data_IF_764841448911
#
_entry.id   IF_764841448911
#
_cell.length_a   1.000
_cell.length_b   1.000
_cell.length_c   1.000
_cell.angle_alpha   90.00
_cell.angle_beta   90.00
_cell.angle_gamma   90.00
#
_symmetry.space_group_name_H-M   'P 1'
#
loop_
_entity.id
_entity.type
_entity.pdbx_description
1 polymer ?
#
# COMPACT_ATOMS: atom_id res chain seq x y z
N UNK A 1 -6.02 -1.06 32.17
CA UNK A 1 -6.12 0.24 31.49
C UNK A 1 -5.00 0.70 31.33
N UNK A 2 -4.97 0.34 29.85
CA UNK A 2 -3.43 0.71 28.97
C UNK A 2 -3.44 1.79 29.30
N UNK A 3 -2.33 2.61 29.95
CA UNK A 3 -1.42 3.61 29.56
C UNK A 3 -0.99 3.87 27.83
N UNK A 4 -1.26 4.79 26.97
CA UNK A 4 -0.18 6.01 26.65
C UNK A 4 -0.23 6.04 24.86
N UNK A 5 -1.22 7.21 24.80
CA UNK A 5 -1.28 8.10 23.52
C UNK A 5 0.03 7.78 22.87
N UNK A 6 0.07 6.78 21.51
CA UNK A 6 1.10 7.72 20.69
C UNK A 6 0.43 8.54 19.64
N UNK A 7 1.52 9.51 20.06
CA UNK A 7 1.51 11.06 19.48
C UNK A 7 1.38 11.14 17.81
N UNK A 8 -0.20 11.04 17.47
CA UNK A 8 -0.24 11.08 15.67
C UNK A 8 -0.23 12.07 15.28
N UNK A 9 0.54 13.20 15.61
CA UNK A 9 0.71 14.61 14.78
C UNK A 9 1.78 14.79 13.77
N UNK A 10 2.61 14.15 14.11
CA UNK A 10 3.75 14.36 13.55
C UNK A 10 4.03 13.73 11.81
N UNK A 11 2.92 13.15 10.95
CA UNK A 11 3.31 13.17 9.75
C UNK A 11 2.12 13.72 9.20
N UNK A 12 2.10 14.65 8.24
CA UNK A 12 1.29 15.16 7.52
C UNK A 12 1.20 14.23 6.66
N UNK A 13 -0.56 13.37 7.16
CA UNK A 13 -1.15 12.61 7.13
C UNK A 13 -2.77 12.96 8.11
N UNK A 14 -3.27 13.59 6.75
CA UNK A 14 -4.89 13.81 7.87
C UNK A 14 -5.42 12.63 7.23
N UNK A 15 -5.75 11.84 8.43
CA UNK A 15 -5.91 10.95 8.64
C UNK A 15 -7.75 10.58 8.92
N UNK A 16 -8.50 10.77 8.05
CA UNK A 16 -9.89 10.79 8.16
C UNK A 16 -10.32 9.23 8.42
N UNK A 17 -11.43 9.42 9.54
CA UNK A 17 -11.70 7.73 9.99
C UNK A 17 -12.36 7.05 9.16
N UNK A 18 -12.18 5.60 9.46
CA UNK A 18 -12.88 4.35 9.19
C UNK A 18 -12.46 3.82 7.96
N UNK A 19 -11.88 2.24 8.24
CA UNK A 19 -11.42 1.48 7.50
C UNK A 19 -9.96 2.12 6.40
N UNK A 20 -9.01 2.46 7.00
CA UNK A 20 -7.55 2.48 6.25
C UNK A 20 -7.52 0.66 6.08
N UNK A 21 -7.52 0.29 4.56
CA UNK A 21 -6.24 -0.52 4.43
C UNK A 21 -5.06 -0.29 4.53
N UNK A 22 -4.41 -0.83 5.76
CA UNK A 22 -3.68 -0.35 5.92
C UNK A 22 -1.72 -1.06 4.91
N UNK A 23 -2.35 -0.37 4.01
CA UNK A 23 -1.30 -0.04 2.86
C UNK A 23 0.41 -0.04 3.84
N UNK A 24 1.31 -0.83 3.61
CA UNK A 24 2.38 -0.73 4.38
C UNK A 24 3.23 -0.05 3.47
N UNK A 25 3.19 1.52 3.41
CA UNK A 25 4.47 1.98 2.20
C UNK A 25 5.66 1.48 2.33
N UNK A 26 6.14 1.06 3.24
CA UNK A 26 7.72 0.92 3.44
C UNK A 26 7.44 -0.71 2.82
N UNK A 27 6.93 -1.43 2.65
CA UNK A 27 6.55 -3.03 1.88
C UNK A 27 6.20 -3.01 1.08
N UNK A 28 5.60 -2.31 -0.03
CA UNK A 28 5.15 -2.11 -1.15
C UNK A 28 6.03 -2.13 -2.03
N UNK A 29 5.98 -3.15 -2.71
CA UNK A 29 7.33 -3.35 -3.87
C UNK A 29 6.20 -2.45 -5.66
N UNK A 30 5.37 -2.06 -5.32
CA UNK A 30 4.61 -1.58 -6.58
C UNK A 30 4.63 -2.83 -7.47
N UNK A 31 4.43 -3.80 -6.84
CA UNK A 31 3.94 -5.14 -8.12
C UNK A 31 3.06 -5.15 -9.01
N UNK A 32 1.85 -4.48 -8.49
CA UNK A 32 0.87 -4.43 -9.07
C UNK A 32 -0.59 -5.84 -8.65
N UNK A 33 0.14 -6.92 -8.12
CA UNK A 33 -1.24 -7.90 -7.81
C UNK A 33 -2.09 -7.71 -6.98
N UNK A 34 -2.22 -6.63 -6.21
CA UNK A 34 -3.61 -6.55 -5.77
C UNK A 34 -4.36 -5.76 -6.62
N UNK A 35 -4.01 -4.62 -7.48
CA UNK A 35 -4.96 -4.29 -8.77
C UNK A 35 -5.07 -5.65 -9.21
N UNK A 36 -4.64 -6.28 -9.73
CA UNK A 36 -4.64 -7.31 -11.23
C UNK A 36 -5.83 -8.52 -10.67
N UNK A 37 -5.65 -8.66 -9.16
CA UNK A 37 -6.61 -9.98 -8.53
C UNK A 37 -7.52 -9.41 -7.95
N UNK A 38 -8.06 -7.83 -7.82
CA UNK A 38 -9.70 -7.33 -7.64
C UNK A 38 -10.57 -7.61 -8.63
N UNK A 39 -11.26 -8.61 -7.89
CA UNK A 39 -12.34 -9.03 -9.02
C UNK A 39 -13.15 -7.81 -9.10
N UNK A 40 -13.14 -6.71 -8.56
CA UNK A 40 -14.25 -5.35 -8.78
C UNK A 40 -13.81 -4.32 -9.23
N UNK A 41 -12.16 -4.38 -9.36
CA UNK A 41 -11.64 -3.33 -10.32
C UNK A 41 -11.46 -2.23 -9.41
N UNK A 42 -11.17 -2.10 -7.50
CA UNK A 42 -11.55 -1.26 -6.87
C UNK A 42 -10.43 -0.65 -6.49
N UNK A 43 -8.98 -1.25 -7.08
CA UNK A 43 -7.95 -0.81 -6.92
C UNK A 43 -6.78 -0.22 -7.79
N UNK A 44 -6.70 0.77 -7.64
CA UNK A 44 -5.66 1.79 -8.82
C UNK A 44 -4.31 2.28 -8.19
N UNK A 45 -3.68 1.93 -9.13
CA UNK A 45 -2.06 1.95 -8.66
C UNK A 45 -1.64 2.80 -9.72
N UNK A 46 -0.60 3.59 -9.71
CA UNK A 46 0.21 4.58 -10.61
C UNK A 46 1.58 4.97 -10.12
N UNK A 47 1.84 3.43 -11.04
CA UNK A 47 3.81 3.32 -10.68
C UNK A 47 4.47 3.32 -12.11
N UNK A 48 5.88 3.67 -11.81
CA UNK A 48 6.65 3.58 -12.64
C UNK A 48 8.19 2.77 -12.52
N UNK A 49 8.35 2.17 -13.64
CA UNK A 49 9.97 1.25 -13.26
C UNK A 49 10.69 1.76 -12.78
N UNK A 50 11.90 1.53 -11.68
CA UNK A 50 12.95 1.97 -11.39
C UNK A 50 14.29 1.33 -12.29
N UNK A 51 14.95 2.32 -12.19
CA UNK A 51 16.28 2.01 -12.85
C UNK A 51 16.42 0.62 -12.47
N UNK A 52 17.31 -0.24 -13.04
CA UNK A 52 18.00 -1.82 -12.99
C UNK A 52 19.29 -1.33 -11.82
N UNK A 53 19.73 -0.25 -11.94
CA UNK A 53 21.00 -0.54 -10.72
C UNK A 53 20.67 0.27 -9.38
N UNK A 54 19.58 0.21 -9.13
CA UNK A 54 18.73 0.47 -8.03
C UNK A 54 18.13 -0.65 -7.53
N UNK A 55 19.38 -1.79 -7.96
CA UNK A 55 19.79 -3.33 -7.34
C UNK A 55 19.15 -3.69 -5.94
N UNK A 56 19.70 -2.56 -4.93
CA UNK A 56 20.14 -2.23 -3.94
C UNK A 56 18.49 -1.74 -3.31
N UNK A 57 17.84 -0.99 -3.79
CA UNK A 57 16.96 -1.03 -3.15
C UNK A 57 15.79 -1.65 -3.18
N UNK A 58 15.48 -2.23 -1.16
CA UNK A 58 15.17 -3.47 -1.00
C UNK A 58 13.79 -2.82 0.15
N UNK A 59 12.73 -3.03 -0.19
CA UNK A 59 11.75 -2.88 1.21
C UNK A 59 12.94 -3.35 2.50
N UNK A 60 11.70 -3.12 3.69
CA UNK A 60 12.75 -3.83 5.20
C UNK A 60 12.90 -4.91 5.25
N UNK A 61 11.58 -5.79 4.65
CA UNK A 61 11.76 -7.38 4.25
C UNK A 61 12.75 -7.53 3.29
N UNK A 62 13.32 -7.12 2.88
CA UNK A 62 14.69 -7.43 1.69
C UNK A 62 14.55 -7.76 0.06
N UNK A 63 12.87 -7.46 0.03
CA UNK A 63 12.93 -7.51 -1.26
C UNK A 63 13.05 -6.62 -2.43
N UNK A 64 13.45 -6.91 -3.56
CA UNK A 64 13.82 -5.62 -4.32
C UNK A 64 12.39 -4.76 -5.08
N UNK A 65 12.77 -3.69 -5.09
CA UNK A 65 12.37 -2.97 -5.38
C UNK A 65 12.15 -2.60 -7.07
N UNK A 66 11.27 -3.16 -7.58
CA UNK A 66 11.19 -2.72 -9.23
C UNK A 66 10.13 -1.62 -9.79
N UNK A 67 9.24 -1.32 -8.64
CA UNK A 67 8.49 0.44 -9.19
C UNK A 67 8.13 1.11 -8.15
N UNK A 68 8.45 2.01 -8.24
CA UNK A 68 7.73 3.18 -7.56
C UNK A 68 6.84 3.68 -7.16
N UNK A 69 6.05 3.67 -6.44
CA UNK A 69 4.36 4.02 -6.25
C UNK A 69 4.14 5.63 -5.88
N UNK A 70 3.76 6.78 -7.43
CA UNK A 70 3.31 7.69 -6.89
C UNK A 70 1.81 8.15 -6.54
N UNK A 71 0.87 6.85 -6.52
CA UNK A 71 -0.60 6.29 -6.06
C UNK A 71 -1.11 5.37 -6.00
N UNK A 72 -1.57 5.30 -4.82
CA UNK A 72 -1.90 3.98 -4.34
C UNK A 72 -3.34 4.27 -3.78
N UNK A 73 -5.02 4.00 -4.76
CA UNK A 73 -6.33 4.29 -4.43
C UNK A 73 -6.92 3.10 -4.13
N UNK A 74 -8.06 2.90 -3.13
CA UNK A 74 -8.95 1.87 -3.17
C UNK A 74 -10.22 2.16 -3.18
N UNK A 75 -11.24 2.12 -4.06
CA UNK A 75 -12.44 2.85 -4.10
C UNK A 75 -13.11 1.88 -2.97
N UNK A 76 -13.67 2.04 -2.27
CA UNK A 76 -14.52 1.81 -0.58
C UNK A 76 -15.77 1.52 -1.58
N UNK A 77 -16.15 2.93 -2.36
CA UNK A 77 -17.45 2.81 -3.02
C UNK A 77 -17.64 1.23 -3.52
N UNK A 78 -16.79 0.51 -4.27
CA UNK A 78 -16.76 -0.53 -5.08
C UNK A 78 -16.38 -1.58 -4.36
N UNK A 79 -15.22 -1.21 -3.57
CA UNK A 79 -14.99 -2.71 -2.77
C UNK A 79 -15.76 -3.01 -2.02
N UNK A 80 -15.74 -4.99 -2.37
CA UNK A 80 -16.98 -5.51 -1.58
C UNK A 80 -16.21 -6.12 -0.13
N UNK A 81 -15.04 -5.64 0.15
CA UNK A 81 -14.46 -6.37 1.45
C UNK A 81 -13.94 -8.01 1.32
N UNK A 82 -13.82 -8.64 0.37
CA UNK A 82 -13.69 -9.82 0.30
C UNK A 82 -11.86 -9.91 0.63
N UNK A 83 -11.45 -9.46 0.97
CA UNK A 83 -9.61 -9.58 1.26
C UNK A 83 -8.55 -10.39 0.67
N UNK A 84 -9.04 -10.56 -0.79
CA UNK A 84 -8.34 -11.33 -1.91
C UNK A 84 -6.93 -10.47 -2.35
N UNK A 85 -7.17 -9.35 -2.11
CA UNK A 85 -5.63 -8.36 -2.20
C UNK A 85 -4.84 -8.04 -1.41
N UNK A 86 -5.24 -8.51 0.04
CA UNK A 86 -4.57 -8.67 1.24
C UNK A 86 -3.82 -9.93 1.50
N UNK A 87 -4.46 -11.42 0.89
CA UNK A 87 -3.95 -12.79 1.12
C UNK A 87 -2.84 -12.69 0.20
N UNK A 88 -3.15 -11.97 -1.15
CA UNK A 88 -1.76 -11.90 -2.22
C UNK A 88 -1.08 -11.06 -2.43
N UNK A 89 -0.64 -10.16 -1.32
CA UNK A 89 0.05 -8.90 -1.63
C UNK A 89 1.39 -9.28 -1.39
#
# INVERSE_FOLDING_TARGET
MLKSDIDLEKRNISVIQDWTLLLNKKECTGCGKCEDICPVDAISIRRHSLPNDLSEWKTPSGVRLEYSVSSFIVDMGTCVECNICVEHC
#
